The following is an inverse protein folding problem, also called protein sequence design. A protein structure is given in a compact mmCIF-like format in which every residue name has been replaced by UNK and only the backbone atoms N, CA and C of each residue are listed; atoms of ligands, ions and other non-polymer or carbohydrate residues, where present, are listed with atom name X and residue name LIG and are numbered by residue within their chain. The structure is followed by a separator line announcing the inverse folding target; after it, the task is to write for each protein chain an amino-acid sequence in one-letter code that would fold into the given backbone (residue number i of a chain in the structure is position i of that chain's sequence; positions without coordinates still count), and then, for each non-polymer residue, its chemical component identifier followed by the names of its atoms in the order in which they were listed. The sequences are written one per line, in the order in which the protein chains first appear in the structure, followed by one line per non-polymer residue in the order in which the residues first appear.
data_IF_816086611867
#
_entry.id   IF_816086611867
#
_cell.length_a   1.000
_cell.length_b   1.000
_cell.length_c   1.000
_cell.angle_alpha   90.00
_cell.angle_beta   90.00
_cell.angle_gamma   90.00
#
_symmetry.space_group_name_H-M   'P 1'
#
loop_
_entity.id
_entity.type
_entity.pdbx_description
1 polymer ?
#
# COMPACT_ATOMS: atom_id res chain seq x y z
N UNK A 1 -16.87 0.65 -38.87
CA UNK A 1 -16.46 1.01 -39.19
C UNK A 1 -15.70 2.37 -37.82
N UNK A 2 -17.06 2.99 -37.32
CA UNK A 2 -16.58 3.84 -36.96
C UNK A 2 -16.44 3.25 -35.25
N UNK A 3 -17.08 1.68 -34.76
CA UNK A 3 -17.15 1.25 -33.36
C UNK A 3 -15.25 0.91 -33.96
N UNK A 4 -15.10 0.07 -34.58
CA UNK A 4 -13.91 -0.66 -34.88
C UNK A 4 -12.87 0.56 -34.83
N UNK A 5 -12.76 1.62 -35.19
CA UNK A 5 -11.77 2.53 -34.82
C UNK A 5 -11.87 3.21 -33.00
N UNK A 6 -12.77 2.79 -32.61
CA UNK A 6 -13.14 3.26 -31.31
C UNK A 6 -12.62 2.36 -30.42
N UNK A 7 -12.94 0.74 -30.33
CA UNK A 7 -12.57 -0.04 -29.97
C UNK A 7 -10.28 -0.03 -29.97
N UNK A 8 -10.54 -0.20 -30.92
CA UNK A 8 -8.44 0.02 -31.34
C UNK A 8 -8.04 1.09 -30.20
N UNK A 9 -9.14 2.67 -30.56
CA UNK A 9 -7.95 3.55 -29.70
C UNK A 9 -8.60 3.10 -27.83
N UNK A 10 -9.40 2.86 -27.78
CA UNK A 10 -9.32 2.45 -26.52
C UNK A 10 -8.79 1.17 -25.95
N UNK A 11 -8.40 0.22 -26.57
CA UNK A 11 -7.24 -0.60 -26.56
C UNK A 11 -6.30 0.39 -26.20
N UNK A 12 -5.66 0.71 -27.56
CA UNK A 12 -4.14 1.76 -27.55
C UNK A 12 -3.94 2.51 -26.32
N UNK A 13 -4.89 2.94 -26.04
CA UNK A 13 -4.85 4.31 -24.58
C UNK A 13 -5.37 3.16 -23.54
N UNK A 14 -5.69 1.86 -23.49
CA UNK A 14 -5.35 0.85 -21.77
C UNK A 14 -3.91 0.63 -21.96
N UNK A 15 -3.43 0.01 -23.36
CA UNK A 15 -2.28 -0.38 -22.94
C UNK A 15 -1.30 0.80 -22.65
N UNK A 16 -1.59 1.68 -23.11
CA UNK A 16 -0.31 3.22 -23.27
C UNK A 16 -0.45 3.04 -21.40
N UNK A 17 -1.74 3.10 -20.62
CA UNK A 17 -1.94 3.44 -19.28
C UNK A 17 -1.31 2.10 -18.32
N UNK A 18 -1.42 1.19 -18.77
CA UNK A 18 -0.88 -0.11 -17.97
C UNK A 18 0.94 -0.45 -18.68
N UNK A 19 1.15 0.05 -19.35
CA UNK A 19 2.92 0.53 -19.98
C UNK A 19 3.46 1.28 -19.12
N UNK A 20 2.67 2.19 -18.94
CA UNK A 20 3.27 3.54 -17.59
C UNK A 20 3.16 3.10 -16.49
N UNK A 21 2.35 2.42 -15.97
CA UNK A 21 2.11 1.52 -14.48
C UNK A 21 3.06 0.82 -14.07
N UNK A 22 3.87 0.14 -15.69
CA UNK A 22 4.68 -0.70 -15.48
C UNK A 22 5.96 -0.16 -15.30
N UNK A 23 6.31 0.61 -16.53
CA UNK A 23 7.11 1.86 -15.92
C UNK A 23 8.04 2.33 -14.42
N UNK A 24 6.82 2.79 -13.76
CA UNK A 24 6.75 2.80 -12.60
C UNK A 24 6.92 2.09 -11.65
N UNK A 25 6.39 0.82 -11.89
CA UNK A 25 6.71 -0.42 -11.11
C UNK A 25 7.84 -0.73 -10.73
N UNK A 26 8.84 -0.73 -12.28
CA UNK A 26 9.85 -1.43 -12.43
C UNK A 26 11.10 -0.12 -11.81
N UNK A 27 10.69 1.09 -12.26
CA UNK A 27 11.53 2.41 -11.52
C UNK A 27 11.40 2.08 -10.08
N UNK A 28 10.11 2.08 -9.54
CA UNK A 28 10.35 2.43 -7.55
C UNK A 28 10.65 0.68 -7.95
N UNK A 29 11.05 -0.33 -8.04
CA UNK A 29 11.27 -1.59 -7.28
C UNK A 29 12.44 -1.49 -6.49
N UNK A 30 13.77 -0.43 -6.78
CA UNK A 30 14.43 -0.78 -5.77
C UNK A 30 14.48 -0.19 -4.44
N UNK A 31 13.61 0.98 -4.82
CA UNK A 31 13.11 1.58 -3.51
C UNK A 31 12.12 0.70 -2.40
N UNK A 32 11.31 0.36 -3.31
CA UNK A 32 10.33 -1.60 -2.32
C UNK A 32 11.61 -2.43 -1.92
N UNK A 33 12.36 -2.83 -2.77
CA UNK A 33 13.40 -3.64 -1.91
C UNK A 33 13.75 -3.32 -0.76
N UNK A 34 14.58 -1.66 -0.62
CA UNK A 34 15.27 -1.10 0.63
C UNK A 34 14.12 -1.23 1.49
N UNK A 35 12.92 -1.02 1.28
CA UNK A 35 11.72 -0.28 2.12
C UNK A 35 11.64 -1.72 3.10
N UNK A 36 11.72 -3.03 2.37
CA UNK A 36 10.94 -4.21 2.70
C UNK A 36 12.59 -4.34 3.85
N UNK A 37 13.68 -4.63 3.28
CA UNK A 37 14.57 -4.25 4.61
C UNK A 37 14.46 -3.67 5.47
N UNK A 38 14.31 -2.61 5.63
CA UNK A 38 13.83 -1.30 6.68
C UNK A 38 12.83 -1.99 7.62
N UNK A 39 11.74 -2.43 6.60
CA UNK A 39 10.41 -3.38 7.28
C UNK A 39 10.91 -4.06 8.36
N UNK A 40 11.49 -5.14 7.92
CA UNK A 40 11.76 -6.60 8.41
C UNK A 40 12.71 -5.91 10.23
N UNK A 41 13.36 -4.67 9.57
CA UNK A 41 14.40 -4.48 10.60
C UNK A 41 15.64 -4.61 10.92
N UNK A 42 15.83 -5.06 9.18
CA UNK A 42 17.47 -5.18 8.80
C UNK A 42 18.38 -3.69 8.62
N UNK A 43 19.36 -3.20 9.67
CA UNK A 43 20.26 -1.77 9.99
C UNK A 43 21.56 -2.29 9.85
N UNK A 44 21.83 -2.51 8.48
CA UNK A 44 23.13 -2.91 8.30
C UNK A 44 24.47 -1.65 8.60
N UNK A 45 23.77 -0.43 8.27
CA UNK A 45 24.68 1.11 8.34
C UNK A 45 24.69 1.39 10.04
N UNK A 46 25.77 1.80 10.37
CA UNK A 46 25.62 2.52 11.66
C UNK A 46 24.68 3.67 12.16
N UNK A 47 23.64 3.61 13.08
CA UNK A 47 23.48 4.82 13.54
C UNK A 47 23.78 5.86 13.43
N UNK A 48 23.65 7.56 13.20
CA UNK A 48 24.36 8.60 13.73
C UNK A 48 23.78 9.53 14.49
N UNK A 49 24.35 10.27 15.37
CA UNK A 49 23.91 11.16 16.23
C UNK A 49 23.33 12.79 15.09
N UNK A 50 21.86 12.84 15.47
CA UNK A 50 21.09 14.24 14.54
C UNK A 50 20.72 14.95 15.73
N UNK A 51 20.09 15.93 14.67
CA UNK A 51 19.05 16.92 15.82
C UNK A 51 17.79 16.87 14.90
N UNK A 52 16.86 17.12 15.37
CA UNK A 52 15.63 17.58 15.02
C UNK A 52 15.42 18.94 14.53
N UNK A 53 14.56 19.33 13.33
CA UNK A 53 14.02 20.48 13.44
C UNK A 53 14.05 20.84 14.23
N UNK A 54 13.88 21.36 15.39
CA UNK A 54 13.56 22.30 16.38
C UNK A 54 14.82 21.76 17.27
N UNK A 55 15.87 21.37 16.81
CA UNK A 55 17.21 21.44 17.54
C UNK A 55 17.64 20.07 18.84
N UNK A 56 16.57 19.59 18.80
CA UNK A 56 16.66 18.61 19.92
C UNK A 56 17.58 17.47 19.61
N UNK A 57 18.12 16.63 20.11
CA UNK A 57 19.51 15.33 19.90
C UNK A 57 18.35 14.35 19.56
N UNK A 58 18.22 13.32 18.43
CA UNK A 58 17.82 12.70 18.37
C UNK A 58 19.00 11.68 17.53
N UNK A 59 18.73 10.07 17.01
CA UNK A 59 19.44 9.08 16.72
C UNK A 59 18.72 8.92 15.23
N UNK A 60 19.40 9.80 14.18
CA UNK A 60 19.61 9.27 12.57
C UNK A 60 19.89 8.00 12.07
N UNK A 61 18.67 7.46 11.63
CA UNK A 61 18.86 6.54 10.71
C UNK A 61 19.44 6.87 8.82
N UNK A 62 20.31 5.54 8.37
CA UNK A 62 20.26 6.03 7.04
C UNK A 62 19.46 5.72 6.15
N UNK A 63 18.93 6.54 5.19
CA UNK A 63 17.59 6.14 4.43
C UNK A 63 17.80 5.55 3.48
N UNK A 64 17.25 4.81 2.29
CA UNK A 64 16.30 3.90 1.68
C UNK A 64 18.13 4.32 0.06
N UNK A 65 18.61 5.87 -0.06
CA UNK A 65 19.56 5.88 -0.79
C UNK A 65 21.15 5.14 -0.38
N UNK A 66 20.86 5.43 1.05
CA UNK A 66 22.46 4.53 1.49
C UNK A 66 22.48 3.34 1.55
N UNK A 67 21.39 2.35 2.01
CA UNK A 67 20.85 1.11 1.55
C UNK A 67 20.99 0.33 0.70
N UNK A 68 20.21 1.66 -0.60
CA UNK A 68 20.34 0.75 -2.22
C UNK A 68 22.38 1.20 -2.47
N UNK A 69 22.65 2.44 -2.10
CA UNK A 69 24.24 2.11 -2.07
C UNK A 69 24.66 0.87 -1.37
N UNK A 70 24.49 0.14 -0.56
CA UNK A 70 25.00 -0.62 0.54
C UNK A 70 25.01 -2.02 -0.66
N UNK A 71 23.57 -2.41 -1.14
CA UNK A 71 23.20 -3.61 -1.58
C UNK A 71 23.53 -3.59 -2.97
N UNK A 72 24.01 -2.24 -3.69
CA UNK A 72 24.66 -2.01 -5.18
C UNK A 72 26.20 -2.60 -4.52
N UNK A 73 27.28 -2.20 -3.62
CA UNK A 73 28.45 -2.44 -3.60
C UNK A 73 28.68 -3.75 -3.46
N UNK A 74 27.29 -5.12 -3.04
CA UNK A 74 27.49 -6.32 -2.25
C UNK A 74 27.10 -7.10 -3.21
N UNK A 75 26.07 -6.62 -4.50
CA UNK A 75 25.55 -7.48 -5.22
C UNK A 75 25.15 -6.56 -6.67
N UNK A 76 25.88 -5.89 -6.36
CA UNK A 76 26.08 -5.09 -7.95
C UNK A 76 24.06 -4.50 -8.56
N UNK A 77 23.70 -4.42 -9.62
CA UNK A 77 22.48 -4.19 -9.91
C UNK A 77 21.64 -5.59 -10.14
N UNK A 78 22.13 -6.50 -9.99
CA UNK A 78 21.18 -8.09 -9.68
C UNK A 78 20.86 -8.21 -8.47
N UNK A 79 21.43 -7.17 -7.65
CA UNK A 79 21.12 -7.28 -6.44
C UNK A 79 19.83 -5.76 -6.07
N UNK A 80 19.44 -5.25 -6.37
CA UNK A 80 18.81 -3.82 -6.50
C UNK A 80 17.59 -4.28 -7.23
N UNK A 81 18.03 -5.27 -8.32
CA UNK A 81 16.68 -5.61 -9.02
C UNK A 81 16.35 -7.16 -8.83
N UNK A 82 16.92 -7.48 -7.57
CA UNK A 82 16.68 -8.57 -7.00
C UNK A 82 14.94 -8.91 -6.88
N UNK A 83 14.30 -9.98 -7.55
CA UNK A 83 12.62 -10.26 -7.27
C UNK A 83 11.44 -9.28 -7.63
N UNK A 84 12.26 -8.56 -8.81
CA UNK A 84 11.39 -7.75 -9.85
C UNK A 84 10.89 -8.98 -10.68
N UNK A 85 11.10 -9.53 -11.17
CA UNK A 85 10.00 -11.21 -11.46
C UNK A 85 8.69 -11.22 -10.87
N UNK A 86 8.70 -11.46 -9.99
CA UNK A 86 7.65 -11.80 -8.72
C UNK A 86 6.77 -10.48 -8.58
N UNK A 87 7.51 -9.13 -8.44
CA UNK A 87 6.91 -8.20 -8.49
C UNK A 87 5.81 -7.76 -9.84
N UNK A 88 6.28 -7.82 -11.11
CA UNK A 88 5.89 -7.75 -12.59
C UNK A 88 4.39 -8.39 -12.61
N UNK A 89 4.81 -10.27 -11.59
CA UNK A 89 3.51 -11.69 -11.68
C UNK A 89 2.50 -11.01 -10.88
N UNK A 90 3.15 -10.04 -9.49
CA UNK A 90 1.86 -9.98 -8.69
C UNK A 90 1.29 -8.71 -9.19
N UNK A 91 1.87 -7.63 -10.06
CA UNK A 91 1.01 -6.25 -10.68
C UNK A 91 -0.10 -7.08 -11.64
N UNK A 92 0.71 -7.77 -12.45
CA UNK A 92 -0.31 -8.40 -13.83
C UNK A 92 -1.24 -9.22 -13.05
N UNK A 93 -1.18 -9.96 -12.00
CA UNK A 93 -2.30 -11.12 -11.30
C UNK A 93 -3.32 -9.82 -10.39
N UNK A 94 -2.42 -9.26 -10.16
CA UNK A 94 -3.77 -8.53 -9.40
C UNK A 94 -4.32 -7.50 -10.14
N UNK A 95 -3.99 -6.85 -11.38
CA UNK A 95 -4.37 -5.57 -12.37
C UNK A 95 -5.49 -6.63 -13.15
N UNK A 96 -5.09 -8.00 -13.69
CA UNK A 96 -5.89 -8.84 -14.31
C UNK A 96 -7.14 -9.07 -13.54
N UNK A 97 -6.93 -9.56 -12.46
CA UNK A 97 -7.87 -10.29 -11.34
C UNK A 97 -8.98 -8.94 -11.17
N UNK A 98 -8.60 -7.50 -10.68
CA UNK A 98 -9.85 -6.67 -10.28
C UNK A 98 -10.46 -6.41 -11.58
N UNK A 99 -10.03 -6.26 -12.63
CA UNK A 99 -10.45 -5.48 -13.69
C UNK A 99 -11.64 -7.12 -14.25
N UNK A 100 -10.86 -8.21 -14.13
CA UNK A 100 -11.91 -9.21 -14.36
C UNK A 100 -13.25 -9.13 -13.64
N UNK A 101 -12.89 -9.13 -12.20
CA UNK A 101 -14.00 -9.07 -11.47
C UNK A 101 -15.04 -7.71 -11.58
N UNK A 102 -14.28 -6.53 -11.66
CA UNK A 102 -15.16 -5.22 -11.74
C UNK A 102 -16.13 -5.31 -13.20
N UNK A 103 -15.19 -5.53 -14.07
CA UNK A 103 -16.14 -6.21 -15.70
C UNK A 103 -17.49 -7.04 -15.49
N UNK A 104 -17.42 -7.78 -14.46
CA UNK A 104 -18.13 -8.92 -14.55
C UNK A 104 -19.28 -8.53 -13.00
N UNK A 105 -18.69 -8.08 -11.92
CA UNK A 105 -19.76 -8.07 -11.31
C UNK A 105 -21.16 -6.91 -11.22
N UNK A 106 -21.42 -6.39 -11.98
CA UNK A 106 -22.48 -5.58 -12.82
C UNK A 106 -23.26 -6.92 -13.04
N UNK A 107 -23.19 -8.38 -13.82
CA UNK A 107 -23.83 -9.33 -14.72
C UNK A 107 -24.24 -10.22 -13.08
N UNK A 108 -23.57 -9.97 -12.31
CA UNK A 108 -23.43 -11.70 -11.06
C UNK A 108 -24.50 -10.51 -9.57
N UNK A 109 -23.98 -9.21 -9.62
CA UNK A 109 -24.91 -8.09 -8.45
C UNK A 109 -25.46 -6.94 -9.17
N UNK A 110 -26.63 -6.80 -9.85
CA UNK A 110 -27.41 -5.78 -10.00
C UNK A 110 -27.02 -4.89 -9.28
N UNK A 111 -27.21 -5.29 -8.08
CA UNK A 111 -27.38 -3.83 -7.02
C UNK A 111 -26.17 -2.77 -6.54
N UNK A 112 -24.99 -3.59 -7.26
CA UNK A 112 -23.44 -2.80 -7.22
C UNK A 112 -23.18 -2.42 -8.70
N UNK A 113 -24.19 -1.87 -9.25
CA UNK A 113 -23.80 -1.20 -10.81
C UNK A 113 -23.73 0.24 -10.39
N UNK A 114 -22.28 0.58 -10.66
CA UNK A 114 -22.20 2.82 -10.50
C UNK A 114 -22.47 2.93 -11.68
N UNK A 115 -23.87 3.91 -12.10
CA UNK A 115 -23.70 4.10 -13.23
C UNK A 115 -23.19 5.43 -12.72
N UNK A 116 -21.39 5.69 -12.93
CA UNK A 116 -20.59 6.81 -13.31
C UNK A 116 -21.67 7.74 -14.31
N UNK A 117 -21.84 9.21 -13.80
CA UNK A 117 -21.61 10.14 -14.47
C UNK A 117 -20.36 10.51 -15.19
N UNK A 118 -20.47 10.60 -16.72
CA UNK A 118 -19.31 10.55 -17.30
C UNK A 118 -18.70 11.38 -17.04
N UNK A 119 -17.45 11.28 -16.49
CA UNK A 119 -15.95 11.94 -16.68
C UNK A 119 -15.45 12.13 -17.93
N UNK A 120 -15.93 12.74 -18.65
CA UNK A 120 -15.94 12.96 -19.84
C UNK A 120 -16.50 14.56 -20.13
N UNK A 121 -15.55 15.33 -20.25
CA UNK A 121 -15.60 16.85 -20.51
C UNK A 121 -17.21 16.92 -21.46
N UNK A 122 -17.95 17.92 -20.85
CA UNK A 122 -19.12 18.41 -21.35
C UNK A 122 -18.87 19.60 -20.10
N UNK A 123 -18.13 21.10 -21.11
CA UNK A 123 -18.21 22.25 -20.80
C UNK A 123 -19.87 22.74 -20.86
N UNK A 124 -20.15 23.21 -19.70
CA UNK A 124 -21.65 23.81 -19.52
C UNK A 124 -21.63 24.85 -18.42
N UNK A 125 -21.18 26.08 -18.51
CA UNK A 125 -21.34 27.28 -18.15
C UNK A 125 -22.52 27.57 -16.93
N UNK A 126 -21.67 27.42 -15.41
CA UNK A 126 -23.12 27.73 -14.30
C UNK A 126 -22.32 29.13 -13.90
N UNK A 127 -23.25 29.97 -14.63
CA UNK A 127 -22.95 31.57 -14.20
C UNK A 127 -23.48 31.47 -12.90
N UNK A 128 -22.49 32.16 -11.86
CA UNK A 128 -22.94 32.68 -10.39
C UNK A 128 -23.79 33.97 -10.49
N UNK A 129 -24.77 33.64 -9.79
CA UNK A 129 -25.47 34.95 -9.52
C UNK A 129 -25.57 34.86 -7.45
N UNK A 130 -24.44 35.64 -6.79
CA UNK A 130 -24.76 36.39 -5.06
C UNK A 130 -26.21 35.79 -4.62
N UNK A 131 -26.06 35.02 -3.64
CA UNK A 131 -26.50 36.07 -2.18
C UNK A 131 -26.63 34.45 -1.22
N UNK A 132 -26.70 34.74 0.11
CA UNK A 132 -26.81 33.86 1.73
C UNK A 132 -27.70 32.62 1.75
N UNK A 133 -26.85 31.90 2.58
CA UNK A 133 -27.51 30.65 2.84
C UNK A 133 -29.08 30.23 3.83
N UNK A 134 -29.40 29.21 3.35
CA UNK A 134 -30.15 28.56 4.46
C UNK A 134 -29.23 27.01 4.11
N UNK A 135 -29.08 26.80 5.40
CA UNK A 135 -27.60 25.26 5.90
C UNK A 135 -28.09 23.96 5.09
N UNK A 136 -28.88 24.17 4.27
CA UNK A 136 -29.53 22.39 4.20
C UNK A 136 -29.71 22.24 3.02
N UNK A 137 -29.74 23.42 1.86
CA UNK A 137 -30.39 23.11 0.76
C UNK A 137 -29.26 23.15 -0.87
N UNK A 138 -28.90 21.64 -1.65
CA UNK A 138 -28.80 22.10 -2.56
C UNK A 138 -29.95 22.64 -4.00
N UNK A 139 -29.61 23.22 -4.75
CA UNK A 139 -30.81 23.42 -5.89
C UNK A 139 -30.08 22.93 -7.14
N UNK A 140 -30.55 21.66 -7.44
CA UNK A 140 -29.68 21.08 -8.60
C UNK A 140 -30.94 21.16 -10.18
N UNK A 141 -30.47 21.96 -10.91
CA UNK A 141 -31.03 22.46 -12.04
C UNK A 141 -30.90 21.21 -12.82
N UNK A 142 -32.50 20.64 -12.90
CA UNK A 142 -32.30 19.59 -14.18
C UNK A 142 -32.63 20.46 -15.66
N UNK A 143 -32.01 19.74 -16.62
CA UNK A 143 -31.66 20.33 -18.14
C UNK A 143 -33.50 20.65 -18.45
N UNK A 144 -34.11 20.39 -17.70
CA UNK A 144 -35.74 20.76 -17.73
C UNK A 144 -36.23 22.14 -17.58
N UNK A 145 -35.04 23.01 -16.69
CA UNK A 145 -35.32 24.49 -16.55
C UNK A 145 -36.56 24.07 -15.08
N UNK A 146 -36.59 23.02 -14.40
CA UNK A 146 -37.38 22.76 -13.00
C UNK A 146 -36.04 22.91 -11.60
N UNK A 147 -36.32 23.78 -11.05
CA UNK A 147 -35.73 24.23 -9.63
C UNK A 147 -36.07 22.86 -9.09
N UNK A 148 -35.33 22.35 -8.48
CA UNK A 148 -35.50 20.94 -6.81
C UNK A 148 -34.78 21.48 -6.36
N UNK A 149 -35.89 21.69 -4.59
CA UNK A 149 -34.69 21.72 -3.58
C UNK A 149 -34.67 20.17 -2.99
N UNK A 150 -33.54 19.91 -3.68
CA UNK A 150 -32.99 18.34 -2.70
C UNK A 150 -32.66 18.67 -1.44
N UNK A 151 -33.27 18.01 -0.76
CA UNK A 151 -32.60 18.08 0.94
C UNK A 151 -31.47 16.76 0.63
N UNK A 152 -30.62 17.60 1.39
CA UNK A 152 -29.42 16.85 1.58
C UNK A 152 -29.65 15.46 2.28
N UNK A 153 -29.93 14.57 1.40
CA UNK A 153 -30.38 13.05 1.41
C UNK A 153 -29.58 12.25 2.14
N UNK A 154 -29.21 11.85 3.77
CA UNK A 154 -28.02 11.68 4.37
C UNK A 154 -28.38 9.79 3.77
N UNK A 155 -29.70 9.33 3.56
CA UNK A 155 -29.87 8.04 3.46
C UNK A 155 -29.42 7.59 1.80
N UNK A 156 -29.51 8.46 0.96
CA UNK A 156 -29.09 8.56 -0.09
C UNK A 156 -27.22 8.15 -0.34
N UNK A 157 -26.70 8.66 0.61
CA UNK A 157 -25.30 8.90 0.52
C UNK A 157 -24.77 7.41 1.58
N UNK A 158 -26.04 6.77 2.14
CA UNK A 158 -25.49 5.39 2.76
C UNK A 158 -25.55 4.38 1.46
N UNK A 159 -26.86 4.78 0.99
CA UNK A 159 -26.88 3.61 -0.24
C UNK A 159 -25.84 3.69 -1.02
N UNK A 160 -25.13 5.06 -1.43
CA UNK A 160 -24.07 5.04 -2.51
C UNK A 160 -23.11 4.39 -2.43
N UNK A 161 -22.75 4.52 -0.69
CA UNK A 161 -21.12 4.22 0.26
C UNK A 161 -21.46 2.89 0.12
N UNK A 162 -22.19 2.36 0.68
CA UNK A 162 -22.68 0.81 1.21
C UNK A 162 -22.30 0.37 -0.37
N UNK A 163 -23.01 0.82 -1.47
CA UNK A 163 -22.41 0.09 -3.22
C UNK A 163 -21.19 0.26 -3.56
N UNK A 164 -21.01 1.05 -3.20
CA UNK A 164 -19.50 1.45 -3.64
C UNK A 164 -18.00 0.39 -2.81
N UNK A 165 -18.83 0.92 -1.36
CA UNK A 165 -17.56 -0.05 -0.54
C UNK A 165 -17.78 -1.74 -0.87
N UNK A 166 -19.09 -1.84 -0.60
CA UNK A 166 -18.80 -3.63 -1.39
C UNK A 166 -18.57 -3.94 -2.53
N UNK A 167 -18.52 -3.05 -3.62
CA UNK A 167 -18.10 -3.29 -5.16
C UNK A 167 -16.70 -3.36 -4.88
N UNK A 168 -16.09 -2.22 -4.50
CA UNK A 168 -14.31 -2.00 -4.79
C UNK A 168 -14.14 -2.66 -3.89
N UNK A 169 -14.60 -3.34 -2.47
CA UNK A 169 -14.44 -4.45 -1.64
C UNK A 169 -14.01 -5.76 -2.34
N UNK A 170 -14.60 -6.06 -2.65
CA UNK A 170 -15.16 -7.10 -3.42
C UNK A 170 -13.74 -7.63 -4.56
N UNK A 171 -13.39 -6.32 -5.41
CA UNK A 171 -12.54 -6.25 -6.13
C UNK A 171 -11.22 -6.29 -5.82
N UNK A 172 -10.88 -5.59 -4.82
CA UNK A 172 -9.47 -5.54 -3.99
C UNK A 172 -9.22 -6.79 -3.29
N UNK A 173 -11.00 -7.35 -2.61
CA UNK A 173 -10.21 -8.82 -1.71
C UNK A 173 -9.89 -9.75 -2.76
N UNK A 174 -10.79 -10.01 -4.27
CA UNK A 174 -10.85 -11.11 -5.10
C UNK A 174 -9.04 -10.99 -5.66
N UNK A 175 -8.28 -9.83 -5.63
CA UNK A 175 -7.37 -9.25 -6.53
C UNK A 175 -6.13 -9.79 -5.29
N UNK A 176 -6.12 -9.26 -4.66
CA UNK A 176 -4.89 -9.81 -3.27
C UNK A 176 -5.07 -11.22 -3.54
N UNK A 177 -5.94 -11.57 -3.29
CA UNK A 177 -6.07 -13.60 -2.80
C UNK A 177 -5.27 -14.00 -4.26
N UNK A 178 -5.85 -13.68 -5.65
CA UNK A 178 -4.82 -14.07 -6.72
C UNK A 178 -3.41 -13.28 -6.46
N UNK A 179 -3.13 -12.34 -5.97
CA UNK A 179 -2.13 -12.18 -6.06
C UNK A 179 -1.11 -11.91 -5.26
N UNK A 180 -1.30 -12.54 -3.43
CA UNK A 180 -0.75 -12.10 -2.75
C UNK A 180 0.42 -13.63 -2.06
N UNK A 181 -0.04 -14.35 -3.12
CA UNK A 181 1.18 -15.62 -3.11
C UNK A 181 2.47 -15.08 -4.24
N UNK A 182 2.46 -14.16 -4.31
CA UNK A 182 3.87 -13.89 -5.60
C UNK A 182 3.99 -12.48 -4.65
N UNK A 183 3.19 -11.72 -3.77
CA UNK A 183 3.93 -11.26 -3.17
C UNK A 183 4.25 -11.36 -1.54
N UNK A 184 4.21 -12.53 -1.45
CA UNK A 184 4.90 -13.28 -0.23
C UNK A 184 6.89 -13.69 -0.90
N UNK A 185 6.29 -14.26 -1.99
CA UNK A 185 7.84 -14.75 -3.01
C UNK A 185 8.70 -13.45 -2.99
N UNK A 186 8.19 -11.63 -3.64
CA UNK A 186 8.73 -10.90 -3.82
C UNK A 186 9.51 -10.74 -2.21
N UNK A 187 8.61 -10.58 -1.14
CA UNK A 187 9.37 -9.95 0.56
C UNK A 187 10.25 -11.07 1.22
N UNK A 188 10.10 -12.43 0.84
CA UNK A 188 11.01 -13.15 0.63
C UNK A 188 12.50 -13.39 0.07
N UNK A 189 12.01 -13.33 -1.34
CA UNK A 189 13.47 -12.48 -1.86
C UNK A 189 14.17 -11.88 -1.63
N UNK A 190 13.42 -10.37 -1.06
CA UNK A 190 14.55 -9.02 -0.99
C UNK A 190 14.89 -9.18 0.61
N UNK A 191 14.01 -10.49 1.61
CA UNK A 191 14.78 -11.01 2.79
C UNK A 191 15.80 -11.74 2.41
N UNK A 192 16.00 -12.79 1.52
CA UNK A 192 17.13 -13.50 1.33
C UNK A 192 18.67 -12.32 0.99
N UNK A 193 18.35 -11.45 0.84
CA UNK A 193 19.51 -10.49 1.00
C UNK A 193 20.48 -10.62 2.24
N UNK A 194 19.73 -10.86 3.29
CA UNK A 194 20.30 -10.45 4.60
C UNK A 194 21.13 -11.73 5.06
N UNK A 195 21.46 -12.75 4.07
CA UNK A 195 22.22 -13.82 4.53
C UNK A 195 22.25 -14.03 3.22
N UNK A 196 22.36 -13.87 2.44
CA UNK A 196 22.69 -13.81 1.12
C UNK A 196 22.33 -15.29 0.46
N UNK A 197 21.35 -15.80 0.57
CA UNK A 197 20.50 -17.45 0.63
C UNK A 197 20.05 -16.55 -1.23
N UNK A 198 20.27 -18.03 -1.99
CA UNK A 198 20.17 -17.90 -2.88
C UNK A 198 18.46 -18.98 -3.42
N UNK A 199 18.13 -19.35 -2.43
CA UNK A 199 16.49 -20.14 -2.38
C UNK A 199 15.62 -19.67 -3.22
N UNK A 200 15.24 -18.32 -2.77
CA UNK A 200 14.22 -17.59 -3.49
C UNK A 200 14.59 -16.51 -4.80
N UNK A 201 15.29 -17.23 -5.38
CA UNK A 201 16.19 -16.20 -6.76
C UNK A 201 15.56 -16.92 -8.16
N UNK A 202 15.11 -18.21 -7.89
CA UNK A 202 13.98 -18.74 -9.01
C UNK A 202 12.46 -19.22 -8.48
N UNK A 203 11.61 -19.20 -9.30
CA UNK A 203 10.38 -19.09 -8.74
C UNK A 203 9.97 -20.67 -8.48
N UNK A 204 10.82 -21.77 -8.95
CA UNK A 204 10.55 -22.86 -8.18
C UNK A 204 11.18 -23.70 -7.36
N UNK A 205 12.28 -22.96 -6.95
CA UNK A 205 12.88 -23.37 -5.67
C UNK A 205 12.14 -22.41 -4.65
N UNK A 206 11.99 -21.30 -4.60
CA UNK A 206 10.96 -20.86 -3.75
C UNK A 206 9.67 -21.66 -3.77
N UNK A 207 8.89 -21.77 -4.64
CA UNK A 207 7.69 -22.35 -4.49
C UNK A 207 7.60 -24.23 -3.69
N UNK A 208 8.99 -24.97 -3.84
CA UNK A 208 9.22 -25.90 -3.03
C UNK A 208 9.68 -25.84 -2.54
N UNK A 209 10.32 -24.55 -1.28
CA UNK A 209 10.71 -24.12 -0.28
C UNK A 209 9.66 -24.10 0.39
N UNK A 210 8.36 -23.19 0.28
CA UNK A 210 7.59 -22.87 1.07
C UNK A 210 6.85 -24.29 1.01
N UNK A 211 6.55 -24.88 0.13
CA UNK A 211 5.48 -26.25 0.47
C UNK A 211 5.94 -27.01 1.06
N UNK A 212 7.30 -27.62 1.13
CA UNK A 212 7.84 -28.61 1.63
C UNK A 212 7.90 -28.00 3.48
N UNK A 213 8.75 -26.59 3.65
CA UNK A 213 8.39 -26.35 5.25
C UNK A 213 7.49 -25.71 5.81
N UNK A 214 7.18 -25.03 5.43
CA UNK A 214 5.68 -24.30 6.12
C UNK A 214 4.42 -24.80 5.24
N UNK A 215 3.99 -25.66 3.88
CA UNK A 215 2.98 -25.60 3.53
C UNK A 215 2.51 -24.80 2.90
N UNK A 216 1.26 -25.14 1.87
CA UNK A 216 0.51 -23.72 1.22
C UNK A 216 -0.42 -22.75 1.66
N UNK A 217 -0.31 -22.51 2.86
CA UNK A 217 -0.39 -21.55 3.83
C UNK A 217 0.43 -20.55 4.34
N UNK A 218 1.86 -20.99 3.85
CA UNK A 218 2.61 -20.01 3.82
C UNK A 218 2.75 -19.16 3.35
N UNK A 219 2.30 -19.28 1.64
CA UNK A 219 2.12 -18.61 0.66
C UNK A 219 1.27 -17.46 0.99
N UNK A 220 0.88 -17.47 2.32
CA UNK A 220 -0.55 -16.28 2.99
C UNK A 220 -0.02 -15.74 4.14
N UNK A 221 1.32 -15.84 4.51
CA UNK A 221 1.68 -15.65 5.87
C UNK A 221 1.76 -13.69 5.70
N UNK A 222 0.71 -13.49 6.81
CA UNK A 222 0.99 -11.86 7.03
C UNK A 222 -0.26 -11.34 6.17
N UNK A 223 -1.03 -12.14 5.46
CA UNK A 223 -2.29 -11.78 4.62
C UNK A 223 -3.32 -11.16 5.60
N UNK A 224 -3.91 -11.49 6.59
CA UNK A 224 -5.22 -10.90 7.15
C UNK A 224 -4.97 -9.23 7.55
N UNK A 225 -3.47 -9.14 8.23
CA UNK A 225 -3.29 -7.60 8.23
C UNK A 225 -3.07 -6.78 6.83
N UNK A 226 -2.74 -7.35 5.88
CA UNK A 226 -2.82 -6.74 4.59
C UNK A 226 -4.01 -6.06 4.32
N UNK A 227 -5.28 -7.82 4.35
CA UNK A 227 -6.66 -7.22 3.84
C UNK A 227 -7.53 -6.40 4.56
N UNK A 228 -7.09 -6.39 5.95
CA UNK A 228 -7.79 -5.41 6.83
C UNK A 228 -7.56 -4.01 6.42
N UNK A 229 -5.87 -4.01 6.57
CA UNK A 229 -5.53 -2.56 6.15
C UNK A 229 -6.12 -1.75 4.91
N UNK A 230 -6.24 -2.79 3.85
CA UNK A 230 -6.24 -2.40 2.38
C UNK A 230 -8.43 -1.95 2.68
N UNK A 231 -8.90 -3.03 2.96
CA UNK A 231 -9.99 -2.91 3.56
C UNK A 231 -10.83 -1.76 4.11
N UNK A 232 -9.86 -1.08 5.11
CA UNK A 232 -9.78 -0.19 5.64
C UNK A 232 -9.76 0.79 5.71
N UNK A 233 -8.63 1.33 4.88
CA UNK A 233 -8.45 2.24 3.77
C UNK A 233 -9.42 2.60 2.70
N UNK A 234 -10.08 1.51 2.12
CA UNK A 234 -11.21 2.04 1.29
C UNK A 234 -12.31 2.37 1.58
N UNK A 235 -12.65 1.85 3.01
CA UNK A 235 -14.31 2.40 3.89
C UNK A 235 -13.73 3.78 4.30
N UNK A 236 -12.67 3.80 4.67
CA UNK A 236 -12.68 5.32 5.51
C UNK A 236 -12.38 6.52 4.67
N UNK A 237 -11.47 5.63 3.55
CA UNK A 237 -11.17 7.22 2.47
C UNK A 237 -12.98 7.16 1.64
N UNK A 238 -13.61 6.20 1.30
CA UNK A 238 -15.25 6.82 0.37
C UNK A 238 -15.85 7.10 1.71
N UNK A 239 -15.76 6.95 3.27
CA UNK A 239 -16.83 7.81 3.76
C UNK A 239 -16.52 8.90 3.87
N UNK A 240 -15.20 9.39 4.47
CA UNK A 240 -14.77 10.75 3.81
C UNK A 240 -15.28 11.65 3.24
N UNK A 241 -14.85 11.07 2.22
CA UNK A 241 -15.24 11.58 0.69
C UNK A 241 -17.19 11.64 0.19
N UNK A 242 -17.64 10.60 0.30
CA UNK A 242 -19.24 10.49 -0.01
C UNK A 242 -19.50 11.31 1.47
N UNK A 243 -19.80 10.98 2.48
CA UNK A 243 -20.11 11.65 3.53
C UNK A 243 -20.18 13.29 3.69
N UNK A 244 -18.32 13.50 3.45
CA UNK A 244 -17.93 14.74 4.11
C UNK A 244 -17.63 15.75 3.30
N UNK A 245 -17.01 15.29 2.27
CA UNK A 245 -16.24 16.43 0.84
C UNK A 245 -17.82 16.42 0.05
N UNK A 246 -18.20 15.30 -0.74
CA UNK A 246 -19.61 15.65 -1.51
C UNK A 246 -20.58 16.77 -1.44
N UNK A 247 -20.79 16.32 -0.38
CA UNK A 247 -22.25 16.94 0.45
C UNK A 247 -22.00 18.61 0.67
N UNK A 248 -20.63 18.83 1.16
CA UNK A 248 -20.19 20.24 1.71
C UNK A 248 -19.34 21.30 0.91
N UNK A 249 -18.66 20.46 -0.24
CA UNK A 249 -17.96 21.39 -1.45
C UNK A 249 -18.25 21.34 -2.43
N UNK A 250 -19.41 21.85 -2.82
CA UNK A 250 -20.10 21.86 -4.15
C UNK A 250 -19.51 22.37 -5.13
N UNK A 251 -18.15 22.89 -5.17
CA UNK A 251 -17.18 23.16 -6.51
C UNK A 251 -15.96 22.26 -6.48
N UNK A 252 -15.95 21.96 -8.02
CA UNK A 252 -15.44 20.71 -8.29
C UNK A 252 -13.68 20.65 -7.84
N UNK A 253 -13.04 21.94 -7.91
CA UNK A 253 -11.61 22.07 -7.97
C UNK A 253 -11.61 21.71 -6.17
N UNK A 254 -11.99 22.50 -5.04
CA UNK A 254 -11.76 22.07 -3.87
C UNK A 254 -12.07 20.42 -3.36
N UNK A 255 -13.00 19.86 -3.75
CA UNK A 255 -13.11 18.65 -3.65
C UNK A 255 -12.41 17.40 -4.41
N UNK A 256 -11.83 17.73 -5.54
CA UNK A 256 -10.79 17.27 -5.82
C UNK A 256 -9.00 17.29 -5.58
N UNK A 257 -8.97 18.46 -5.13
CA UNK A 257 -7.88 18.71 -3.80
C UNK A 257 -7.75 18.09 -2.59
N UNK A 258 -9.10 17.91 -1.58
CA UNK A 258 -9.26 16.77 -0.61
C UNK A 258 -9.11 15.73 -0.45
N UNK A 259 -10.20 15.41 -1.98
CA UNK A 259 -10.27 13.64 -2.51
C UNK A 259 -8.60 13.63 -2.14
N UNK A 260 -7.50 14.15 -3.24
CA UNK A 260 -5.97 13.53 -3.18
C UNK A 260 -5.46 13.77 -1.75
N UNK A 261 -5.83 14.98 -0.63
CA UNK A 261 -5.07 14.86 0.38
C UNK A 261 -5.86 13.50 1.33
N UNK A 262 -7.11 13.19 1.07
CA UNK A 262 -7.28 12.22 1.68
C UNK A 262 -7.04 10.83 1.47
N UNK A 263 -6.71 10.37 0.08
CA UNK A 263 -5.89 9.75 -0.73
C UNK A 263 -4.58 9.41 -0.20
N UNK A 264 -3.79 10.58 0.30
CA UNK A 264 -2.37 10.20 0.95
C UNK A 264 -2.31 10.39 2.24
N UNK A 265 -3.06 10.63 3.19
CA UNK A 265 -3.34 10.81 4.37
C UNK A 265 -3.72 9.52 5.26
N UNK A 266 -4.95 8.64 4.26
CA UNK A 266 -5.59 7.33 5.17
C UNK A 266 -4.52 6.15 4.93
N UNK A 267 -3.83 6.23 3.92
CA UNK A 267 -2.99 5.19 3.83
C UNK A 267 -1.85 5.42 4.78
N UNK A 268 -1.22 6.43 4.65
CA UNK A 268 -0.16 7.17 5.81
C UNK A 268 -0.73 6.64 7.14
N UNK A 269 -2.05 6.72 7.49
CA UNK A 269 -2.34 6.16 8.84
C UNK A 269 -2.69 4.87 9.27
N UNK A 270 -3.06 4.24 8.42
CA UNK A 270 -3.06 2.37 8.43
C UNK A 270 -1.97 2.03 7.76
N UNK A 271 -0.72 2.83 7.35
CA UNK A 271 0.29 2.04 7.55
C UNK A 271 0.79 1.00 8.63
N UNK A 272 0.81 1.02 9.63
CA UNK A 272 1.18 0.01 10.22
C UNK A 272 0.53 -1.80 10.09
N UNK A 273 -0.77 -1.73 9.59
CA UNK A 273 -1.17 -2.97 8.73
C UNK A 273 0.04 -3.42 7.75
N UNK A 274 -0.25 -2.87 6.83
CA UNK A 274 1.40 -2.73 6.24
C UNK A 274 2.62 -3.23 6.23
N UNK A 275 3.42 -2.71 7.41
CA UNK A 275 4.21 -3.14 8.19
C UNK A 275 4.19 -4.48 9.04
N UNK A 276 3.52 -4.98 9.27
CA UNK A 276 2.86 -6.12 9.80
C UNK A 276 2.75 -7.08 9.00
N UNK A 277 1.81 -7.32 7.91
CA UNK A 277 1.85 -7.99 7.47
C UNK A 277 3.06 -8.17 6.14
N UNK A 278 3.95 -7.43 6.30
CA UNK A 278 5.72 -7.30 5.56
C UNK A 278 6.28 -8.49 6.37
N UNK A 279 6.49 -8.05 8.24
CA UNK A 279 7.09 -8.97 9.16
C UNK A 279 6.43 -10.06 8.91
N UNK A 280 5.07 -10.36 9.03
CA UNK A 280 4.62 -12.03 9.00
C UNK A 280 4.49 -12.50 7.84
N UNK A 281 5.31 -12.03 6.47
CA UNK A 281 5.64 -12.70 5.51
C UNK A 281 6.53 -13.45 5.65
N UNK A 282 7.63 -12.45 6.52
CA UNK A 282 8.74 -13.44 6.23
C UNK A 282 9.16 -14.25 8.00
N UNK A 283 8.13 -13.92 8.62
CA UNK A 283 8.13 -14.97 10.60
C UNK A 283 8.25 -16.09 9.74
N UNK A 284 9.21 -16.89 10.73
CA UNK A 284 9.16 -18.59 10.93
C UNK A 284 9.63 -18.99 9.92
N UNK A 285 10.19 -18.72 8.59
CA UNK A 285 10.73 -18.88 7.34
C UNK A 285 12.12 -19.15 8.05
N UNK A 286 12.74 -20.89 8.07
CA UNK A 286 13.44 -21.34 8.38
C UNK A 286 14.75 -21.01 7.15
N UNK A 287 14.37 -20.96 5.73
CA UNK A 287 15.82 -20.62 4.82
C UNK A 287 15.55 -19.55 4.77
N UNK A 288 15.41 -18.53 5.41
CA UNK A 288 15.71 -16.83 5.37
C UNK A 288 16.28 -16.42 6.91
N UNK A 289 18.09 -16.15 6.87
CA UNK A 289 18.22 -15.53 8.12
C UNK A 289 17.61 -14.92 8.74
N UNK A 290 17.22 -13.61 7.81
CA UNK A 290 16.42 -12.78 8.03
C UNK A 290 15.06 -12.64 9.34
N UNK A 291 14.53 -13.56 9.24
CA UNK A 291 13.40 -14.26 10.11
C UNK A 291 13.52 -14.30 11.63
N UNK A 292 15.14 -14.56 11.82
CA UNK A 292 15.32 -14.97 12.76
C UNK A 292 15.93 -13.04 13.59
N UNK A 293 15.54 -12.00 12.32
CA UNK A 293 16.15 -10.63 12.97
C UNK A 293 15.00 -10.20 14.27
N UNK A 294 13.51 -10.63 14.47
CA UNK A 294 12.77 -10.30 15.29
C UNK A 294 12.00 -12.12 15.76
N UNK A 295 11.52 -11.63 16.97
CA UNK A 295 11.09 -12.94 17.40
C UNK A 295 9.84 -14.12 16.50
N UNK A 296 9.71 -14.99 16.68
CA UNK A 296 8.93 -16.29 16.35
C UNK A 296 7.37 -15.05 16.53
N UNK A 297 6.35 -15.03 15.62
CA UNK A 297 5.30 -14.90 15.86
C UNK A 297 4.18 -15.55 16.07
N UNK A 298 3.30 -16.12 16.92
CA UNK A 298 2.42 -17.22 15.87
C UNK A 298 1.35 -16.07 15.45
N UNK A 299 0.79 -15.53 15.99
CA UNK A 299 -0.37 -14.51 15.63
C UNK A 299 0.42 -12.73 15.04
N UNK A 300 -0.16 -12.30 14.39
CA UNK A 300 -0.03 -10.99 13.55
C UNK A 300 -0.83 -10.08 14.78
N UNK A 301 -1.26 -10.34 15.61
CA UNK A 301 -1.73 -9.35 16.72
C UNK A 301 -0.55 -9.39 17.89
N UNK A 302 -0.13 -10.50 17.98
CA UNK A 302 1.13 -10.69 18.88
C UNK A 302 2.07 -9.69 18.21
N UNK A 303 2.43 -9.64 16.97
CA UNK A 303 3.51 -8.50 16.21
C UNK A 303 3.40 -7.79 16.21
N UNK A 304 2.12 -6.81 16.00
CA UNK A 304 1.54 -5.57 16.51
C UNK A 304 1.74 -5.22 17.44
N UNK A 305 1.67 -5.91 18.86
CA UNK A 305 1.66 -5.56 20.22
C UNK A 305 3.08 -5.05 20.29
N UNK A 306 4.11 -6.40 19.80
CA UNK A 306 5.46 -6.14 20.25
C UNK A 306 5.91 -4.65 19.12
N UNK A 307 5.67 -4.77 17.95
CA UNK A 307 6.20 -3.73 17.54
C UNK A 307 5.64 -2.12 18.29
N UNK A 308 3.76 -2.06 18.37
CA UNK A 308 3.45 -0.88 19.22
C UNK A 308 4.58 -0.85 20.27
N UNK A 309 5.23 -1.59 21.37
CA UNK A 309 5.50 -1.94 22.89
C UNK A 309 6.74 -0.86 22.88
N UNK A 310 7.42 -0.91 21.19
CA UNK A 310 8.86 -0.70 20.81
C UNK A 310 9.01 0.50 20.05
N UNK A 311 7.34 0.90 19.85
CA UNK A 311 6.93 2.17 19.01
C UNK A 311 7.48 2.44 17.87
N UNK A 312 7.62 1.15 16.90
CA UNK A 312 8.08 0.63 16.01
C UNK A 312 6.88 0.68 14.71
N UNK A 313 6.25 0.80 14.90
CA UNK A 313 4.69 0.48 14.40
C UNK A 313 4.96 1.42 12.87
N UNK A 314 6.01 2.67 12.89
CA UNK A 314 6.50 3.15 11.47
C UNK A 314 7.35 3.07 11.04
N UNK A 315 8.19 1.89 11.09
CA UNK A 315 9.39 1.51 10.50
C UNK A 315 8.91 1.64 9.22
N UNK A 316 10.18 2.40 8.52
CA UNK A 316 9.80 1.75 7.43
C UNK A 316 9.03 3.38 6.26
N UNK A 317 7.90 3.86 7.19
CA UNK A 317 7.18 4.72 6.38
C UNK A 317 7.71 6.03 5.84
N UNK A 318 8.95 6.30 6.57
CA UNK A 318 9.89 7.00 6.00
C UNK A 318 10.99 6.68 5.28
N UNK A 319 11.46 7.04 4.41
CA UNK A 319 12.69 6.31 3.05
C UNK A 319 13.68 7.29 3.23
N UNK A 320 13.43 8.32 3.45
CA UNK A 320 14.67 9.26 3.68
C UNK A 320 15.17 9.78 4.72
N UNK A 321 14.08 10.21 5.54
CA UNK A 321 14.74 10.82 6.74
C UNK A 321 14.16 9.79 7.87
N UNK A 322 14.89 9.22 8.33
CA UNK A 322 14.66 7.83 9.51
C UNK A 322 15.49 8.11 10.96
N UNK A 323 14.53 8.16 12.00
CA UNK A 323 14.88 8.23 13.06
C UNK A 323 15.00 7.25 13.82
N UNK A 324 15.27 7.23 15.33
CA UNK A 324 15.32 5.85 16.13
C UNK A 324 13.90 6.42 17.14
N UNK A 325 13.39 6.12 17.58
CA UNK A 325 12.51 5.95 19.15
C UNK A 325 13.59 5.42 19.82
N UNK A 326 13.70 7.20 20.91
CA UNK A 326 14.55 6.42 21.94
C UNK A 326 13.31 5.84 23.49
N UNK A 327 13.95 4.64 23.67
CA UNK A 327 12.78 4.08 24.84
C UNK A 327 12.54 5.23 25.83
N UNK A 328 11.64 4.93 26.42
CA UNK A 328 10.72 5.70 27.59
C UNK A 328 12.37 5.74 28.66
N UNK A 329 12.20 7.17 29.38
CA UNK A 329 12.83 7.18 30.43
C UNK A 329 13.26 6.68 31.52
N UNK A 330 13.69 5.70 31.81
CA UNK A 330 13.51 4.19 33.05
C UNK A 330 13.65 3.39 33.02
N UNK A 331 13.66 2.72 31.40
CA UNK A 331 14.05 1.49 30.79
C UNK A 331 15.66 1.66 31.12
N UNK A 332 15.88 0.56 31.78
CA UNK A 332 17.52 0.27 32.22
C UNK A 332 18.21 0.15 30.65
N UNK A 333 19.64 0.42 29.98
CA UNK A 333 19.37 0.12 29.20
C UNK A 333 20.16 -1.06 29.06
N UNK A 334 19.00 -1.83 27.98
CA UNK A 334 19.66 -3.16 27.30
C UNK A 334 21.09 -3.66 27.19
N UNK A 335 21.82 -4.07 27.87
CA UNK A 335 23.20 -4.76 27.73
C UNK A 335 23.37 -4.72 26.16
N UNK A 336 22.26 -4.76 25.25
CA UNK A 336 22.33 -4.89 24.34
C UNK A 336 21.83 -3.37 23.37
N UNK A 337 22.52 -2.34 23.43
CA UNK A 337 22.20 -0.80 22.96
C UNK A 337 22.19 -1.82 21.20
N UNK A 338 21.27 -1.20 20.73
CA UNK A 338 20.45 -2.50 19.66
C UNK A 338 21.40 -2.03 18.52
N UNK A 339 22.72 -3.23 18.63
CA UNK A 339 23.63 -3.79 17.24
C UNK A 339 23.46 -4.85 17.92
N UNK A 340 21.88 -5.28 16.89
CA UNK A 340 22.12 -6.29 16.45
C UNK A 340 23.02 -7.02 15.13
N UNK A 341 23.75 -6.02 14.61
CA UNK A 341 24.77 -6.48 14.01
C UNK A 341 26.24 -6.68 14.59
N UNK A 342 26.00 -7.62 16.13
CA UNK A 342 26.89 -8.00 16.87
C UNK A 342 27.71 -8.75 15.39
N UNK A 343 29.18 -8.00 14.90
CA UNK A 343 30.12 -9.56 13.97
C UNK A 343 29.39 -10.01 13.29
N UNK A 344 29.01 -9.80 11.47
CA UNK A 344 29.74 -10.39 11.02
C UNK A 344 31.08 -10.54 10.72
N UNK A 345 31.25 -11.69 11.40
CA UNK A 345 32.82 -12.06 11.44
C UNK A 345 33.53 -11.91 10.14
N UNK A 346 34.88 -10.61 9.82
CA UNK A 346 35.10 -10.57 9.07
C UNK A 346 36.13 -11.65 8.91
N UNK A 347 35.73 -12.51 8.03
CA UNK A 347 36.39 -13.94 7.49
C UNK A 347 36.77 -13.62 6.08
N UNK A 348 37.92 -13.40 5.94
CA UNK A 348 38.36 -13.45 4.44
C UNK A 348 38.00 -14.30 3.33
#
# INVERSE_FOLDING_TARGET
MADQNQNEHELSFEAHNDVAKLVICVVKHPFDLAKTLIQIGYEPLPSFPTRNIFGRPKIGLPGALSYLGFVFRHEGVTGIFRGLPYNVIDYFSYRYTYNYIEKNVGKYCPYLQITTPDLSEDSAEVTTTEYQPAPNLIIKLHKDGRRQNVPIDFSSSFDELTRVVARDGLCITGALVASYPFHVLLIRNFASFVGKETVYDFPFSAIKDIVNNEGLLGFYSGFVPRLIGELSCLVVTKSIIILLIKPYFNTPEYSSILTTIVNFIVPAVLYPFNLVSTVMAVNGCKSIQAANLEPEFISWTECWNHLSSMGNLKRGSSIIWRFQTLPPSGTPPRPDGFSSYGSLKKSW
#
